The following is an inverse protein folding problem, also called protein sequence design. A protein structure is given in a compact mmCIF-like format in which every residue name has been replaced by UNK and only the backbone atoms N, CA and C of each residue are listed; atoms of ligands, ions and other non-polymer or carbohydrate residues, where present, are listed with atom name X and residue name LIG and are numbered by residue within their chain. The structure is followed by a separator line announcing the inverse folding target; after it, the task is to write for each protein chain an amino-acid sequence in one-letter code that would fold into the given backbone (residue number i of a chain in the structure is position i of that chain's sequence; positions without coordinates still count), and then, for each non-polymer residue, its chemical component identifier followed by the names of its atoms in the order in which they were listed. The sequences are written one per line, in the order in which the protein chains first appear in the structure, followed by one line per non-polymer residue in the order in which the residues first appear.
data_IF_226192752879
#
_entry.id   IF_226192752879
#
_cell.length_a   1.000
_cell.length_b   1.000
_cell.length_c   1.000
_cell.angle_alpha   90.00
_cell.angle_beta   90.00
_cell.angle_gamma   90.00
#
_symmetry.space_group_name_H-M   'P 1'
#
loop_
_entity.id
_entity.type
_entity.pdbx_description
1 polymer ?
#
# COMPACT_ATOMS: atom_id res chain seq x y z
N UNK A 1 -30.12 -3.60 4.60
CA UNK A 1 -29.22 -4.87 4.99
C UNK A 1 -28.30 -4.14 6.61
N UNK A 2 -28.12 -4.69 6.76
CA UNK A 2 -27.29 -4.57 8.22
C UNK A 2 -25.70 -5.07 8.33
N UNK A 3 -24.77 -4.66 7.64
CA UNK A 3 -23.29 -5.10 7.93
C UNK A 3 -23.16 -5.23 9.36
N UNK A 4 -22.76 -7.12 9.62
CA UNK A 4 -22.57 -6.74 11.39
C UNK A 4 -20.74 -6.45 11.28
N UNK A 5 -20.85 -4.89 12.28
CA UNK A 5 -19.42 -4.64 12.08
C UNK A 5 -18.12 -6.31 13.03
N UNK A 6 -18.51 -7.22 13.25
CA UNK A 6 -18.15 -8.41 13.60
C UNK A 6 -17.13 -9.19 12.85
N UNK A 7 -17.96 -8.85 11.11
CA UNK A 7 -16.93 -9.96 9.88
C UNK A 7 -16.06 -9.11 9.92
N UNK A 8 -15.13 -7.91 9.79
CA UNK A 8 -14.14 -7.31 9.30
C UNK A 8 -13.07 -7.23 10.46
N UNK A 9 -12.80 -7.76 11.52
CA UNK A 9 -12.07 -7.46 12.16
C UNK A 9 -11.04 -8.89 12.01
N UNK A 10 -10.33 -8.64 10.77
CA UNK A 10 -9.09 -10.05 10.85
C UNK A 10 -8.02 -9.29 12.26
N UNK A 11 -8.01 -10.72 13.30
CA UNK A 11 -7.38 -10.34 14.57
C UNK A 11 -5.67 -10.54 13.69
N UNK A 12 -4.46 -9.72 13.86
CA UNK A 12 -3.74 -10.03 13.37
C UNK A 12 -2.25 -10.88 13.84
N UNK A 13 -2.32 -11.81 13.40
CA UNK A 13 -1.10 -12.86 13.53
C UNK A 13 -1.46 -14.12 14.11
N UNK A 14 -2.79 -14.86 13.06
CA UNK A 14 -3.14 -15.57 12.90
C UNK A 14 -3.61 -16.48 11.29
N UNK A 15 -2.32 -16.78 10.95
CA UNK A 15 -2.56 -17.39 9.14
C UNK A 15 -2.88 -19.09 9.33
N UNK A 16 -4.84 -18.74 9.24
CA UNK A 16 -5.50 -20.08 9.20
C UNK A 16 -5.27 -20.23 7.87
N UNK A 17 -5.40 -21.81 7.28
CA UNK A 17 -5.60 -22.10 6.04
C UNK A 17 -7.60 -21.81 5.42
N UNK A 18 -8.28 -20.97 6.07
CA UNK A 18 -9.36 -19.86 5.90
C UNK A 18 -8.96 -18.32 5.21
N UNK A 19 -7.82 -18.22 5.02
CA UNK A 19 -7.33 -16.62 4.72
C UNK A 19 -7.37 -16.71 3.25
N UNK A 20 -8.17 -16.50 2.40
CA UNK A 20 -8.84 -15.99 1.22
C UNK A 20 -7.08 -15.64 0.54
N UNK A 21 -6.52 -16.49 -0.07
CA UNK A 21 -5.47 -16.38 -0.94
C UNK A 21 -5.72 -15.17 -2.11
N UNK A 22 -5.41 -13.77 -1.94
CA UNK A 22 -5.59 -12.76 -2.63
C UNK A 22 -4.23 -13.25 -4.04
N UNK A 23 -4.56 -13.16 -5.19
CA UNK A 23 -3.24 -13.36 -5.91
C UNK A 23 -3.66 -11.77 -6.95
N UNK A 24 -2.51 -11.24 -6.80
CA UNK A 24 -2.19 -9.76 -7.71
C UNK A 24 -1.93 -10.32 -9.21
N UNK A 25 -2.80 -9.62 -10.08
CA UNK A 25 -2.47 -9.71 -12.01
C UNK A 25 -1.08 -9.08 -12.04
N UNK A 26 -0.20 -8.49 -11.60
CA UNK A 26 1.18 -7.90 -11.55
C UNK A 26 1.62 -7.44 -9.77
N UNK A 27 2.94 -7.96 -10.21
CA UNK A 27 3.70 -8.12 -8.67
C UNK A 27 4.94 -7.33 -9.05
N UNK A 28 5.41 -6.05 -8.77
CA UNK A 28 7.08 -6.09 -8.81
C UNK A 28 7.28 -6.32 -6.99
N UNK A 29 8.92 -6.87 -7.36
CA UNK A 29 9.61 -6.91 -6.49
C UNK A 29 11.08 -6.43 -6.74
N UNK A 30 11.07 -6.02 -5.08
CA UNK A 30 12.94 -5.25 -5.27
C UNK A 30 13.28 -5.97 -3.86
N UNK A 31 14.94 -6.31 -3.74
CA UNK A 31 15.39 -6.83 -2.63
C UNK A 31 14.75 -8.17 -1.61
N UNK A 32 13.61 -8.65 -2.46
CA UNK A 32 12.57 -9.96 -1.35
C UNK A 32 11.44 -8.85 -1.59
N UNK A 33 10.90 -8.30 -1.21
CA UNK A 33 9.74 -7.44 -1.05
C UNK A 33 9.23 -7.18 -2.33
N UNK A 34 7.80 -7.21 -2.30
CA UNK A 34 6.55 -6.82 -3.06
C UNK A 34 6.89 -5.35 -2.36
N UNK A 35 6.63 -4.62 -3.75
CA UNK A 35 6.36 -3.04 -3.98
C UNK A 35 5.29 -2.23 -4.40
N UNK A 36 5.02 -3.10 -5.89
CA UNK A 36 4.23 -2.71 -7.00
C UNK A 36 3.56 -3.81 -6.49
N UNK A 37 1.99 -3.23 -6.74
CA UNK A 37 1.22 -4.59 -6.75
C UNK A 37 0.22 -3.92 -7.85
N UNK A 38 -0.63 -4.71 -8.95
CA UNK A 38 -1.08 -4.37 -9.45
C UNK A 38 -2.71 -5.37 -9.76
N UNK A 39 -3.51 -4.52 -10.43
CA UNK A 39 -5.16 -5.32 -10.20
C UNK A 39 -6.00 -4.58 -11.57
N UNK A 40 -6.51 -5.51 -12.27
CA UNK A 40 -6.75 -5.29 -13.61
C UNK A 40 -8.21 -5.47 -13.81
N UNK A 41 -8.96 -4.66 -13.85
CA UNK A 41 -10.71 -4.95 -13.40
C UNK A 41 -11.57 -4.59 -15.24
N UNK A 42 -11.96 -5.22 -15.40
CA UNK A 42 -13.23 -4.94 -16.78
C UNK A 42 -12.57 -4.76 -17.88
N UNK A 43 -13.72 -5.50 -18.68
CA UNK A 43 -13.23 -5.87 -20.23
C UNK A 43 -13.22 -3.88 -20.82
N UNK A 44 -13.04 -3.60 -21.90
CA UNK A 44 -13.02 -2.86 -22.62
C UNK A 44 -14.51 -2.16 -23.21
N UNK A 45 -15.53 -3.35 -23.10
CA UNK A 45 -16.18 -2.23 -23.58
C UNK A 45 -17.79 -1.96 -22.76
N UNK A 46 -17.69 -2.88 -21.27
CA UNK A 46 -18.51 -2.43 -20.08
C UNK A 46 -17.80 -2.93 -18.76
N UNK A 47 -17.86 -1.74 -18.24
CA UNK A 47 -17.35 -2.34 -16.77
C UNK A 47 -18.51 -3.14 -16.00
N UNK A 48 -17.80 -4.04 -15.15
CA UNK A 48 -18.34 -4.44 -14.30
C UNK A 48 -18.02 -3.87 -13.04
N UNK A 49 -19.20 -3.13 -12.64
CA UNK A 49 -18.89 -2.42 -11.41
C UNK A 49 -18.92 -3.11 -9.92
N UNK A 50 -19.52 -3.78 -9.86
CA UNK A 50 -19.45 -5.01 -8.65
C UNK A 50 -17.87 -5.87 -8.76
N UNK A 51 -17.41 -6.30 -9.43
CA UNK A 51 -15.85 -6.86 -9.82
C UNK A 51 -15.17 -5.80 -9.84
N UNK A 52 -14.73 -4.82 -10.22
CA UNK A 52 -13.96 -3.80 -10.13
C UNK A 52 -14.07 -3.37 -9.01
N UNK A 53 -15.15 -3.16 -8.38
CA UNK A 53 -15.25 -2.48 -6.40
C UNK A 53 -14.31 -4.06 -5.80
N UNK A 54 -14.58 -4.71 -6.00
CA UNK A 54 -13.79 -6.21 -5.60
C UNK A 54 -12.25 -6.07 -5.75
N UNK A 55 -12.25 -6.03 -7.01
CA UNK A 55 -10.55 -6.19 -7.62
C UNK A 55 -9.63 -4.33 -6.89
N UNK A 56 -10.54 -3.28 -6.68
CA UNK A 56 -10.30 -2.35 -6.16
C UNK A 56 -9.84 -2.80 -4.23
N UNK A 57 -11.05 -3.22 -4.00
CA UNK A 57 -10.72 -3.49 -2.81
C UNK A 57 -9.57 -4.38 -1.94
N UNK A 58 -9.36 -5.36 -2.62
CA UNK A 58 -8.07 -6.53 -3.36
C UNK A 58 -6.72 -6.06 -2.65
N UNK A 59 -6.78 -5.17 -3.82
CA UNK A 59 -5.52 -4.34 -4.40
C UNK A 59 -5.39 -3.51 -3.16
N UNK A 60 -6.08 -2.94 -2.15
CA UNK A 60 -6.29 -2.11 -0.97
C UNK A 60 -5.68 -2.83 -0.01
N UNK A 61 -6.29 -4.21 0.14
CA UNK A 61 -6.43 -5.14 1.59
C UNK A 61 -4.72 -5.69 0.93
N UNK A 62 -4.20 -5.95 -0.18
CA UNK A 62 -3.03 -6.22 -0.49
C UNK A 62 -1.63 -5.67 0.33
N UNK A 63 -1.79 -4.29 -0.33
CA UNK A 63 -1.28 -2.80 0.03
C UNK A 63 -0.77 -2.80 1.17
N UNK A 64 -1.96 -2.55 1.93
CA UNK A 64 -1.79 -2.39 3.61
C UNK A 64 -1.50 -3.68 4.57
N UNK A 65 -1.49 -4.63 3.73
CA UNK A 65 -0.82 -6.24 4.41
C UNK A 65 0.25 -6.38 3.79
N UNK A 66 0.86 -5.63 2.92
CA UNK A 66 2.18 -5.43 2.67
C UNK A 66 2.66 -4.52 3.42
N UNK A 67 2.78 -3.22 3.78
CA UNK A 67 3.13 -2.52 4.39
C UNK A 67 2.94 -2.60 5.83
N UNK A 68 2.11 -3.47 6.47
CA UNK A 68 1.95 -3.64 8.12
C UNK A 68 3.06 -4.72 8.08
N UNK A 69 3.18 -5.86 6.61
CA UNK A 69 4.75 -6.78 7.37
C UNK A 69 5.48 -6.08 7.32
N UNK A 70 6.19 -4.99 6.22
CA UNK A 70 7.40 -4.61 6.24
C UNK A 70 7.69 -3.81 7.37
N UNK A 71 6.41 -3.02 8.08
CA UNK A 71 6.73 -2.50 9.01
C UNK A 71 6.97 -3.25 10.51
N UNK A 72 6.49 -4.06 10.44
CA UNK A 72 6.53 -5.51 11.72
C UNK A 72 8.00 -6.34 11.55
N UNK A 73 9.04 -5.89 10.20
CA UNK A 73 10.16 -6.21 10.29
C UNK A 73 10.76 -4.82 10.86
N UNK A 74 10.58 -4.12 11.51
CA UNK A 74 10.94 -2.51 11.31
C UNK A 74 10.81 -1.96 12.71
N UNK A 75 10.61 -2.89 13.78
CA UNK A 75 10.16 -2.63 15.15
C UNK A 75 11.09 -1.62 15.90
N UNK A 76 12.00 -1.65 15.65
CA UNK A 76 13.49 -1.04 16.47
C UNK A 76 13.68 0.68 15.93
N UNK A 77 12.96 0.68 14.85
CA UNK A 77 13.14 1.82 14.15
C UNK A 77 12.14 2.96 14.56
N UNK A 78 12.71 3.94 14.14
CA UNK A 78 11.79 5.78 14.85
C UNK A 78 10.50 5.34 14.18
N UNK A 79 9.48 5.39 14.53
CA UNK A 79 7.98 5.56 14.48
C UNK A 79 7.61 6.81 13.11
N UNK A 80 8.53 8.58 13.60
CA UNK A 80 8.55 9.28 11.90
C UNK A 80 9.44 8.82 11.10
N UNK A 81 10.02 7.77 11.23
CA UNK A 81 10.70 7.42 9.50
C UNK A 81 10.41 6.14 9.35
N UNK A 82 9.64 5.48 10.01
CA UNK A 82 9.05 4.23 9.51
C UNK A 82 7.71 4.84 8.66
N UNK A 83 6.88 6.00 9.49
CA UNK A 83 6.12 6.77 8.54
C UNK A 83 6.15 6.98 6.78
N UNK A 84 7.15 7.15 7.22
CA UNK A 84 7.68 7.30 5.53
C UNK A 84 7.68 6.23 4.59
N UNK A 85 7.44 4.83 5.13
CA UNK A 85 7.44 3.61 4.70
C UNK A 85 6.21 3.99 3.32
N UNK A 86 6.38 3.24 1.90
CA UNK A 86 4.89 3.07 1.38
C UNK A 86 4.91 1.93 0.36
N UNK A 87 3.82 1.32 0.40
CA UNK A 87 3.52 0.68 -1.17
C UNK A 87 2.49 0.80 -2.04
N UNK A 88 3.14 0.87 -3.34
CA UNK A 88 2.60 1.49 -4.46
C UNK A 88 1.28 -0.26 -4.83
N UNK A 89 0.34 0.84 -5.75
CA UNK A 89 -0.68 -0.06 -6.18
C UNK A 89 -1.45 0.51 -7.52
N UNK A 90 -1.16 -0.05 -8.73
CA UNK A 90 -1.53 0.12 -9.91
C UNK A 90 -2.93 -0.09 -10.25
N UNK A 91 -3.82 0.32 -9.96
CA UNK A 91 -5.19 0.02 -10.36
C UNK A 91 -5.65 0.15 -12.23
N UNK A 92 -6.01 -0.68 -12.73
CA UNK A 92 -6.57 -0.73 -14.14
C UNK A 92 -7.97 -0.69 -13.89
N UNK A 93 -8.60 0.17 -14.27
CA UNK A 93 -10.48 0.03 -14.84
C UNK A 93 -10.31 0.45 -16.27
N UNK A 94 -10.79 -0.34 -17.02
CA UNK A 94 -10.63 -0.03 -18.73
C UNK A 94 -9.50 0.30 -19.43
N UNK A 95 -9.75 1.85 -19.71
CA UNK A 95 -8.74 2.17 -19.87
C UNK A 95 -7.66 3.01 -19.16
N UNK A 96 -8.43 3.52 -18.11
CA UNK A 96 -8.30 4.33 -16.80
C UNK A 96 -6.87 3.45 -15.68
N UNK A 97 -5.72 3.73 -15.78
CA UNK A 97 -4.93 4.06 -15.15
C UNK A 97 -4.74 4.56 -13.55
N UNK A 98 -4.29 4.07 -12.60
CA UNK A 98 -4.45 4.81 -11.91
C UNK A 98 -3.34 4.34 -10.57
N UNK A 99 -2.26 5.09 -9.77
CA UNK A 99 -0.98 5.00 -9.16
C UNK A 99 -1.74 5.64 -7.88
N UNK A 100 -1.79 4.47 -7.05
CA UNK A 100 -2.20 4.48 -5.46
C UNK A 100 -0.83 4.38 -5.09
N UNK A 101 -0.88 5.10 -3.23
CA UNK A 101 -0.07 5.13 -2.78
C UNK A 101 -0.83 4.89 -1.07
N UNK A 102 -0.05 3.83 -0.59
CA UNK A 102 -0.48 3.67 0.84
C UNK A 102 0.65 3.52 2.02
N UNK A 103 -0.28 4.46 2.88
CA UNK A 103 0.56 4.90 4.07
C UNK A 103 0.58 4.63 5.16
N UNK A 104 1.20 4.76 6.68
CA UNK A 104 0.91 5.00 7.66
C UNK A 104 0.70 6.51 8.05
N UNK A 105 -0.79 6.25 9.06
CA UNK A 105 -1.39 7.90 8.80
C UNK A 105 -0.53 8.28 10.18
N UNK A 106 -0.73 9.85 10.37
CA UNK A 106 -0.10 10.17 11.19
C UNK A 106 -0.34 9.75 12.88
N UNK A 107 -1.39 8.86 13.21
CA UNK A 107 -1.57 9.05 14.52
C UNK A 107 -1.54 7.37 14.67
N UNK A 108 -0.22 6.80 14.13
CA UNK A 108 -0.21 5.43 14.32
C UNK A 108 -1.03 4.24 14.04
N UNK A 109 -2.26 4.37 14.01
CA UNK A 109 -3.71 3.15 13.85
C UNK A 109 -4.15 3.42 12.55
N UNK A 110 -4.21 4.15 11.54
CA UNK A 110 -4.99 4.00 10.48
C UNK A 110 -3.82 3.96 9.51
N UNK A 111 -4.73 3.29 7.98
CA UNK A 111 -3.63 3.82 6.69
C UNK A 111 -4.48 4.50 6.28
N UNK A 112 -3.01 5.55 5.55
CA UNK A 112 -3.68 6.48 4.50
C UNK A 112 -3.07 5.60 3.14
N UNK A 113 -4.75 6.18 2.16
CA UNK A 113 -4.63 5.38 0.60
C UNK A 113 -4.75 6.86 0.21
N UNK A 114 -3.72 7.20 -0.81
CA UNK A 114 -4.02 8.74 -1.74
C UNK A 114 -3.96 7.95 -2.87
N UNK A 115 -4.29 8.42 -4.14
CA UNK A 115 -4.27 8.91 -5.63
C UNK A 115 -3.12 9.67 -5.26
N UNK A 116 -1.97 8.82 -6.34
CA UNK A 116 -0.96 10.00 -6.56
C UNK A 116 -1.14 10.49 -8.57
N UNK A 117 -1.40 9.77 -8.82
CA UNK A 117 -1.80 9.92 -10.35
C UNK A 117 -2.94 9.32 -11.01
N UNK A 118 -3.40 9.89 -12.42
CA UNK A 118 -4.13 8.91 -13.42
C UNK A 118 -3.89 9.27 -14.40
N UNK A 119 -4.17 8.13 -15.07
CA UNK A 119 -3.73 8.16 -16.90
C UNK A 119 -4.54 7.39 -17.55
N UNK A 120 -5.16 8.22 -18.94
CA UNK A 120 -6.13 6.91 -19.64
C UNK A 120 -4.78 6.69 -20.79
N UNK A 121 -5.08 5.14 -20.81
CA UNK A 121 -4.22 4.36 -21.85
C UNK A 121 -4.73 3.93 -23.41
N UNK A 122 -4.00 4.75 -24.23
CA UNK A 122 -4.54 4.78 -25.45
C UNK A 122 -4.40 3.48 -26.03
N UNK A 123 -5.97 2.77 -26.71
CA UNK A 123 -5.70 1.98 -27.31
C UNK A 123 -6.03 2.43 -28.81
N UNK A 124 -6.31 3.36 -29.49
CA UNK A 124 -6.15 3.87 -30.70
C UNK A 124 -4.80 4.73 -31.41
N UNK A 125 -4.18 4.87 -32.17
CA UNK A 125 -3.05 5.57 -32.38
C UNK A 125 -3.63 6.92 -32.47
N UNK A 126 -4.73 7.33 -32.76
CA UNK A 126 -5.44 8.98 -32.68
C UNK A 126 -5.36 9.82 -31.13
N UNK A 127 -5.29 8.58 -30.17
CA UNK A 127 -5.09 8.60 -28.85
C UNK A 127 -3.81 8.90 -28.02
N UNK A 128 -2.86 8.38 -28.89
CA UNK A 128 -1.26 8.57 -28.80
C UNK A 128 -0.76 9.68 -27.66
N UNK A 129 -1.23 10.78 -27.43
CA UNK A 129 -1.02 11.98 -27.04
C UNK A 129 -1.47 11.64 -25.10
N UNK A 130 -1.94 10.48 -25.01
CA UNK A 130 -2.63 10.07 -23.95
C UNK A 130 -1.29 9.30 -23.04
N UNK A 131 -0.28 9.01 -24.13
CA UNK A 131 0.89 8.12 -23.51
C UNK A 131 1.34 9.41 -22.53
N UNK A 132 1.69 10.92 -22.97
CA UNK A 132 2.50 11.78 -22.11
C UNK A 132 1.49 11.63 -20.76
N UNK A 133 0.39 11.19 -20.42
CA UNK A 133 0.09 10.81 -18.85
C UNK A 133 0.55 9.90 -18.01
N UNK A 134 0.82 8.60 -19.08
CA UNK A 134 0.85 7.32 -19.09
C UNK A 134 2.66 7.65 -18.49
N UNK A 135 3.54 8.27 -19.31
CA UNK A 135 4.70 8.44 -18.79
C UNK A 135 5.15 9.43 -17.69
N UNK A 136 3.94 10.55 -17.50
CA UNK A 136 4.19 11.60 -15.96
C UNK A 136 3.91 10.36 -15.25
N UNK A 137 2.91 9.34 -15.12
CA UNK A 137 2.75 8.36 -14.23
C UNK A 137 3.72 7.38 -14.05
N UNK A 138 4.35 7.07 -14.71
CA UNK A 138 5.54 5.75 -14.61
C UNK A 138 6.69 6.51 -13.81
N UNK A 139 7.45 7.73 -14.26
CA UNK A 139 8.17 9.22 -13.74
C UNK A 139 7.56 9.19 -12.43
N UNK A 140 6.89 9.62 -11.72
CA UNK A 140 5.91 9.83 -10.68
C UNK A 140 6.47 8.31 -10.01
N UNK A 141 6.00 7.38 -10.39
CA UNK A 141 6.00 6.22 -9.24
C UNK A 141 7.87 5.92 -9.00
N UNK A 142 8.38 6.51 -10.43
CA UNK A 142 9.90 5.77 -10.36
C UNK A 142 10.42 6.62 -9.34
N UNK A 143 9.50 8.02 -8.77
CA UNK A 143 10.25 9.17 -7.64
C UNK A 143 10.09 8.36 -6.42
N UNK A 144 9.14 7.92 -6.74
CA UNK A 144 8.84 7.73 -5.22
C UNK A 144 9.29 6.30 -4.96
N UNK A 145 9.72 5.60 -5.96
CA UNK A 145 11.09 3.85 -5.56
C UNK A 145 12.34 4.91 -4.69
N UNK A 146 12.21 5.38 -5.59
CA UNK A 146 13.78 6.39 -5.48
C UNK A 146 13.75 7.01 -3.98
N UNK A 147 13.18 7.74 -3.13
CA UNK A 147 12.56 7.62 -1.65
C UNK A 147 12.50 6.86 -1.31
N UNK A 148 11.74 5.77 -1.63
CA UNK A 148 11.62 4.69 -0.34
C UNK A 148 12.70 3.64 -0.32
N UNK A 149 13.79 3.80 -1.35
CA UNK A 149 14.82 3.09 -1.77
C UNK A 149 16.09 3.59 -0.75
N UNK A 150 16.02 4.87 -0.64
CA UNK A 150 16.97 5.88 0.35
C UNK A 150 16.39 6.02 1.63
N UNK A 151 15.32 5.89 1.93
CA UNK A 151 14.68 5.66 2.88
C UNK A 151 14.86 4.33 4.12
N UNK A 152 15.22 3.86 2.78
CA UNK A 152 15.41 2.27 3.60
C UNK A 152 16.41 1.64 4.23
N UNK A 153 17.59 2.84 3.59
CA UNK A 153 19.03 2.54 4.26
C UNK A 153 19.35 3.74 5.35
N UNK A 154 18.11 4.22 5.65
CA UNK A 154 18.31 5.14 7.00
C UNK A 154 17.49 4.03 8.17
N UNK A 155 16.26 3.45 7.45
CA UNK A 155 15.43 2.20 8.93
C UNK A 155 16.72 1.41 8.75
N UNK A 156 17.25 0.16 8.14
CA UNK A 156 18.05 -0.57 8.35
C UNK A 156 19.46 0.10 9.08
N UNK A 157 19.39 1.21 9.14
CA UNK A 157 21.26 2.03 10.42
C UNK A 157 20.29 1.79 11.26
N UNK A 158 19.04 2.45 11.62
CA UNK A 158 18.07 2.13 12.68
C UNK A 158 17.44 1.14 13.48
N UNK A 159 17.52 0.05 12.63
CA UNK A 159 17.16 -1.53 13.43
C UNK A 159 18.14 -2.26 13.83
N UNK A 160 19.12 -2.13 13.14
CA UNK A 160 20.46 -2.37 13.21
C UNK A 160 21.42 -1.04 14.89
N UNK A 161 20.97 -0.12 15.45
CA UNK A 161 21.21 0.88 16.18
C UNK A 161 22.39 1.61 15.78
N UNK A 162 23.18 1.45 14.18
CA UNK A 162 23.67 2.15 13.74
C UNK A 162 23.60 3.51 14.07
N UNK A 163 22.03 4.03 14.19
CA UNK A 163 21.60 5.41 14.68
C UNK A 163 20.89 4.86 15.73
N UNK A 164 21.06 6.01 16.62
CA UNK A 164 20.36 5.76 18.54
C UNK A 164 19.09 5.90 18.20
N UNK A 165 18.43 5.11 18.34
CA UNK A 165 16.75 5.23 18.72
C UNK A 165 15.58 5.04 20.09
N UNK A 166 15.36 5.80 20.67
CA UNK A 166 15.42 5.97 22.08
C UNK A 166 13.93 5.22 22.48
N UNK A 167 13.42 4.60 23.07
CA UNK A 167 12.87 3.30 23.03
C UNK A 167 11.09 4.09 23.12
N UNK A 168 11.20 4.89 23.58
CA UNK A 168 9.84 5.52 23.17
C UNK A 168 9.47 6.21 22.02
N UNK A 169 10.30 6.54 21.04
CA UNK A 169 10.33 6.58 19.79
C UNK A 169 10.29 5.57 18.81
N UNK A 170 10.27 4.11 19.23
CA UNK A 170 10.27 2.64 18.22
C UNK A 170 9.31 2.68 17.70
N UNK A 171 8.95 2.57 16.90
CA UNK A 171 7.63 2.10 16.70
C UNK A 171 6.72 0.81 17.29
N UNK A 172 7.75 -0.27 18.08
CA UNK A 172 7.48 -0.93 18.75
C UNK A 172 6.38 -0.52 19.84
N UNK A 173 6.91 0.88 20.50
CA UNK A 173 6.56 1.20 21.47
C UNK A 173 4.84 2.49 21.18
N UNK A 174 5.40 2.83 19.84
CA UNK A 174 3.90 3.39 19.53
C UNK A 174 2.56 2.83 19.57
N UNK A 175 3.05 1.38 18.46
CA UNK A 175 2.38 0.79 18.41
C UNK A 175 1.56 -0.24 19.76
N UNK A 176 2.54 -0.50 20.69
CA UNK A 176 1.82 -0.59 21.77
C UNK A 176 0.33 0.02 22.44
N UNK A 177 1.22 1.65 22.88
CA UNK A 177 0.47 2.78 23.00
C UNK A 177 -0.58 2.82 22.66
N UNK A 178 -1.23 2.22 20.99
CA UNK A 178 -2.12 2.66 20.37
C UNK A 178 -2.86 1.42 20.27
N UNK A 179 -2.64 0.34 20.77
CA UNK A 179 -3.60 -1.05 20.73
C UNK A 179 -4.13 -0.62 22.49
N UNK A 180 -3.78 0.11 23.11
CA UNK A 180 -4.43 0.43 24.27
C UNK A 180 -5.37 1.90 24.44
N UNK A 181 -5.74 2.18 23.61
CA UNK A 181 -6.28 3.45 23.57
C UNK A 181 -7.93 2.70 23.49
N UNK A 182 -8.55 3.42 24.10
CA UNK A 182 -10.21 3.31 24.11
C UNK A 182 -10.67 3.10 22.67
N UNK A 183 -11.40 2.22 21.40
CA UNK A 183 -12.17 2.60 20.53
C UNK A 183 -13.05 3.63 21.36
N UNK A 184 -12.79 5.12 21.25
CA UNK A 184 -13.77 6.42 21.43
C UNK A 184 -14.45 6.25 20.08
N UNK A 185 -15.86 5.62 20.14
CA UNK A 185 -16.99 5.38 18.99
C UNK A 185 -17.42 7.18 18.24
#
# INVERSE_FOLDING_TARGET
MVVKHRDNQRVPGVWNNSTTVAYADGVGRARDKEIILMESSSAFDEEDVDHSLGDSWKLIDMMTSTLNTELRSKQDTKFVTAQGLATFGIQLIKDRMTLLKTTLHQCGHKWQIVELRSATIPTQWKERLHLLKVFELLVCLYQELKEQKALESVLIRQQNQVIPVMPQESLRTVFLRTQYLPHVL
#
